data_IF_158981749050
#
_entry.id   IF_158981749050
#
_cell.length_a   1.000
_cell.length_b   1.000
_cell.length_c   1.000
_cell.angle_alpha   90.00
_cell.angle_beta   90.00
_cell.angle_gamma   90.00
#
_symmetry.space_group_name_H-M   'P 1'
#
loop_
_entity.id
_entity.type
_entity.pdbx_description
1 polymer ?
#
# COMPACT_ATOMS: atom_id res chain seq x y z
N UNK A 1 -30.30 26.77 22.86
CA UNK A 1 -30.30 25.87 21.33
C UNK A 1 -28.72 25.54 20.67
N UNK A 2 -27.71 25.79 21.45
CA UNK A 2 -26.19 25.45 20.54
C UNK A 2 -25.75 24.08 20.96
N UNK A 3 -26.81 23.30 21.59
CA UNK A 3 -26.33 21.43 21.61
C UNK A 3 -26.18 20.72 20.51
N UNK A 4 -27.35 21.19 19.76
CA UNK A 4 -27.82 20.15 18.78
C UNK A 4 -27.34 20.19 17.30
N UNK A 5 -26.27 21.60 17.32
CA UNK A 5 -25.26 21.91 15.92
C UNK A 5 -24.12 20.78 16.07
N UNK A 6 -23.68 20.22 17.56
CA UNK A 6 -22.66 19.10 17.58
C UNK A 6 -22.46 17.52 17.36
N UNK A 7 -24.14 17.23 16.42
CA UNK A 7 -24.28 15.57 16.27
C UNK A 7 -24.24 15.49 14.85
N UNK A 8 -24.28 16.59 14.15
CA UNK A 8 -24.70 16.48 12.72
C UNK A 8 -22.99 16.80 11.88
N UNK A 9 -22.47 17.60 12.39
CA UNK A 9 -20.81 17.67 11.48
C UNK A 9 -19.42 16.95 12.03
N UNK A 10 -19.81 16.78 13.75
CA UNK A 10 -18.97 15.95 14.01
C UNK A 10 -17.42 16.64 14.90
N UNK A 11 -17.58 17.94 14.46
CA UNK A 11 -17.00 19.58 15.09
C UNK A 11 -17.23 20.18 16.07
N UNK A 12 -17.19 21.01 16.82
CA UNK A 12 -17.53 22.17 17.79
C UNK A 12 -17.43 23.20 16.85
N UNK A 13 -18.28 24.33 17.01
CA UNK A 13 -18.54 25.63 16.08
C UNK A 13 -16.79 26.15 16.68
N UNK A 14 -16.28 27.21 15.42
CA UNK A 14 -15.10 28.28 16.14
C UNK A 14 -15.35 28.87 17.36
N UNK A 15 -14.06 28.25 17.48
CA UNK A 15 -13.71 28.35 19.39
C UNK A 15 -13.43 27.29 19.51
N UNK A 16 -14.00 26.29 19.66
CA UNK A 16 -13.98 24.89 20.26
C UNK A 16 -12.97 23.69 20.08
N UNK A 17 -12.63 24.36 18.82
CA UNK A 17 -11.45 22.79 18.28
C UNK A 17 -10.19 22.70 18.99
N UNK A 18 -10.15 23.66 19.98
CA UNK A 18 -9.06 23.59 20.81
C UNK A 18 -9.13 22.37 21.59
N UNK A 19 -10.34 21.89 22.20
CA UNK A 19 -10.48 20.74 22.95
C UNK A 19 -10.72 19.06 22.10
N UNK A 20 -10.62 19.57 20.71
CA UNK A 20 -10.57 17.82 19.98
C UNK A 20 -9.32 17.72 19.00
N UNK A 21 -8.73 17.62 19.78
CA UNK A 21 -6.79 17.25 19.21
C UNK A 21 -6.93 15.74 18.35
N UNK A 22 -7.99 14.94 19.25
CA UNK A 22 -8.66 13.71 18.41
C UNK A 22 -9.05 13.48 16.83
N UNK A 23 -10.29 14.00 16.90
CA UNK A 23 -10.90 14.43 16.02
C UNK A 23 -10.28 15.02 14.67
N UNK A 24 -9.48 16.12 14.86
CA UNK A 24 -8.51 17.26 14.32
C UNK A 24 -7.42 15.82 13.14
N UNK A 25 -6.48 15.08 14.10
CA UNK A 25 -5.94 14.10 13.37
C UNK A 25 -6.69 13.21 13.23
N UNK A 26 -7.54 12.23 12.97
CA UNK A 26 -8.54 11.58 12.30
C UNK A 26 -9.02 12.27 10.79
N UNK A 27 -8.95 13.24 10.93
CA UNK A 27 -9.47 13.92 9.58
C UNK A 27 -8.42 14.57 8.81
N UNK A 28 -7.00 14.18 9.61
CA UNK A 28 -5.92 14.37 8.66
C UNK A 28 -5.02 15.40 9.19
N UNK A 29 -5.42 16.27 9.93
CA UNK A 29 -4.62 17.33 10.27
C UNK A 29 -3.68 16.90 11.59
N UNK A 30 -2.64 17.50 11.31
CA UNK A 30 -1.70 17.21 12.45
C UNK A 30 -1.07 18.05 12.99
N UNK A 31 -1.21 18.37 14.39
CA UNK A 31 -0.68 19.25 15.13
C UNK A 31 0.87 19.33 14.87
N UNK A 32 1.23 20.36 14.98
CA UNK A 32 2.67 21.32 14.89
C UNK A 32 3.10 21.89 15.78
N UNK A 33 4.34 22.20 15.31
CA UNK A 33 5.29 23.21 17.20
C UNK A 33 4.50 24.81 16.88
N UNK A 34 4.18 25.31 15.81
CA UNK A 34 3.54 26.10 16.13
C UNK A 34 2.05 26.30 16.69
N UNK A 35 1.28 27.01 18.15
CA UNK A 35 0.22 27.11 18.42
C UNK A 35 -0.82 27.15 17.62
N UNK A 36 -1.93 26.31 17.38
CA UNK A 36 -2.55 26.63 16.53
C UNK A 36 -2.91 26.11 14.94
N UNK A 37 -1.49 25.89 14.23
CA UNK A 37 -1.26 25.25 13.04
C UNK A 37 -1.55 24.02 13.31
N UNK A 38 -1.47 23.52 11.85
CA UNK A 38 -1.78 21.73 11.58
C UNK A 38 -1.37 22.07 10.33
N UNK A 39 -0.60 20.55 10.41
CA UNK A 39 -0.42 19.98 8.64
C UNK A 39 -1.01 19.09 8.82
N UNK A 40 -1.63 19.83 7.13
CA UNK A 40 -2.96 18.76 6.58
C UNK A 40 -2.15 17.58 5.44
N UNK A 41 -2.60 16.25 5.86
CA UNK A 41 -1.90 15.33 4.98
C UNK A 41 -3.38 15.20 4.05
N UNK A 42 -2.98 15.00 2.79
CA UNK A 42 -3.63 14.38 1.72
C UNK A 42 -4.18 12.97 1.82
N UNK A 43 -4.89 12.17 1.23
CA UNK A 43 -5.65 11.02 0.70
C UNK A 43 -4.79 11.08 -0.83
N UNK A 44 -3.50 10.26 -0.75
CA UNK A 44 -3.13 9.99 -2.15
C UNK A 44 -2.53 8.79 -2.40
N UNK A 45 -3.89 7.83 -3.04
CA UNK A 45 -3.53 6.37 -3.46
C UNK A 45 -2.37 6.49 -4.26
N UNK A 46 -1.55 5.26 -4.36
CA UNK A 46 -0.06 5.24 -4.77
C UNK A 46 0.31 6.28 -5.36
N UNK A 47 0.82 7.53 -4.77
CA UNK A 47 1.52 8.80 -5.04
C UNK A 47 0.86 9.04 -6.35
N UNK A 48 -0.26 8.93 -7.07
CA UNK A 48 -0.88 9.46 -7.96
C UNK A 48 -1.37 10.53 -8.00
N UNK A 49 -1.42 11.77 -8.70
CA UNK A 49 -2.05 13.29 -8.37
C UNK A 49 -2.16 13.53 -9.86
N UNK A 50 -3.24 13.85 -10.32
CA UNK A 50 -3.13 14.69 -11.70
C UNK A 50 -2.58 15.94 -11.71
N UNK A 51 -2.16 16.65 -13.25
CA UNK A 51 -1.93 18.19 -12.47
C UNK A 51 -3.11 18.88 -12.51
N UNK A 52 -4.22 19.23 -12.29
CA UNK A 52 -5.36 19.40 -11.83
C UNK A 52 -5.60 19.47 -10.05
N UNK A 53 -5.18 18.24 -9.39
CA UNK A 53 -4.81 18.52 -8.11
C UNK A 53 -3.83 18.97 -7.60
N UNK A 54 -2.37 18.66 -8.45
CA UNK A 54 -1.32 19.62 -8.09
C UNK A 54 -1.57 20.96 -8.01
N UNK A 55 -2.38 21.77 -9.05
CA UNK A 55 -2.79 23.26 -8.97
C UNK A 55 -3.65 23.34 -7.62
N UNK A 56 -4.66 22.60 -7.86
CA UNK A 56 -5.51 23.24 -6.44
C UNK A 56 -4.95 22.70 -5.49
N UNK A 57 -3.97 21.70 -5.12
CA UNK A 57 -3.06 21.51 -3.81
C UNK A 57 -1.96 22.95 -3.52
N UNK A 58 -1.28 23.88 -4.47
CA UNK A 58 -0.64 24.94 -4.59
C UNK A 58 -1.51 25.76 -4.63
N UNK A 59 -2.77 26.38 -4.99
CA UNK A 59 -3.83 27.56 -4.81
C UNK A 59 -4.23 27.54 -3.05
N UNK A 60 -4.40 26.12 -2.45
CA UNK A 60 -4.84 26.28 -1.44
C UNK A 60 -3.43 26.44 -0.33
N UNK A 61 -2.27 25.92 -0.54
CA UNK A 61 -1.07 26.10 0.33
C UNK A 61 -0.57 27.55 0.06
N UNK A 62 -1.08 28.18 -0.90
CA UNK A 62 -0.60 29.97 -0.64
C UNK A 62 -1.50 30.38 -0.09
N UNK A 63 -3.26 29.61 -0.37
CA UNK A 63 -3.92 30.56 0.77
C UNK A 63 -3.95 30.74 2.13
N UNK A 64 -3.86 29.11 2.33
CA UNK A 64 -4.54 28.67 3.51
C UNK A 64 -2.95 28.30 4.45
N UNK A 65 -1.76 27.62 3.64
CA UNK A 65 -0.40 27.36 4.40
C UNK A 65 0.57 28.96 4.65
N UNK A 66 1.89 28.68 4.17
CA UNK A 66 2.78 29.36 3.54
C UNK A 66 3.24 29.44 2.56
N UNK A 67 2.78 29.03 1.21
CA UNK A 67 3.33 28.57 0.13
C UNK A 67 3.65 27.65 0.24
N UNK A 68 4.10 26.54 0.72
CA UNK A 68 4.74 25.18 0.84
C UNK A 68 4.14 24.12 0.82
N UNK A 69 4.15 22.99 0.30
CA UNK A 69 3.59 21.80 0.36
C UNK A 69 5.22 20.56 0.47
N UNK A 70 4.84 19.84 1.77
CA UNK A 70 5.74 18.61 1.69
C UNK A 70 5.19 17.06 1.26
N UNK A 71 6.46 16.55 0.65
CA UNK A 71 5.94 15.54 0.05
C UNK A 71 6.73 14.16 1.46
N UNK A 72 5.55 13.36 1.58
CA UNK A 72 5.73 12.65 2.53
C UNK A 72 6.24 10.97 2.21
N UNK A 73 7.18 10.27 2.87
CA UNK A 73 7.57 8.88 2.54
C UNK A 73 6.76 7.99 1.76
N UNK A 74 5.14 8.64 2.72
CA UNK A 74 4.26 7.68 1.79
C UNK A 74 3.67 7.88 0.94
N UNK A 75 3.94 8.65 0.07
CA UNK A 75 3.73 9.22 -1.18
C UNK A 75 2.70 9.71 -0.90
N UNK A 76 2.53 10.47 0.03
CA UNK A 76 1.27 11.46 0.23
C UNK A 76 1.72 13.44 -0.06
N UNK A 77 0.89 14.22 0.09
CA UNK A 77 1.01 15.38 0.48
C UNK A 77 0.82 15.94 1.58
N UNK A 78 1.67 17.04 2.36
CA UNK A 78 1.11 17.93 3.29
C UNK A 78 0.97 19.39 3.06
N UNK A 79 0.00 19.57 3.44
CA UNK A 79 0.09 21.08 3.68
C UNK A 79 0.05 21.95 5.19
N UNK A 80 1.16 22.49 5.07
CA UNK A 80 1.53 22.87 6.46
C UNK A 80 1.08 24.17 6.82
N UNK A 81 1.15 24.79 7.62
CA UNK A 81 0.63 26.01 8.68
C UNK A 81 -0.98 26.17 8.42
N UNK A 82 -1.51 25.53 8.21
CA UNK A 82 -3.03 25.67 8.10
C UNK A 82 -3.57 25.93 9.42
N UNK A 83 -4.15 26.89 9.52
CA UNK A 83 -4.54 27.72 10.85
C UNK A 83 -6.28 26.97 11.51
N UNK A 84 -5.84 26.56 12.96
CA UNK A 84 -7.37 25.82 13.31
C UNK A 84 -9.13 26.72 12.71
N UNK A 85 -8.94 27.84 12.02
CA UNK A 85 -9.84 28.97 11.72
C UNK A 85 -10.42 28.31 10.46
N UNK A 86 -9.50 28.03 9.59
CA UNK A 86 -9.41 27.67 7.92
C UNK A 86 -10.03 26.26 7.87
N UNK A 87 -9.83 25.56 8.59
CA UNK A 87 -9.88 23.98 8.44
C UNK A 87 -11.12 23.77 7.72
N UNK A 88 -12.33 24.17 7.53
CA UNK A 88 -13.70 23.80 7.19
C UNK A 88 -13.71 24.18 5.46
N UNK A 89 -12.82 25.54 5.44
CA UNK A 89 -12.78 26.24 4.41
C UNK A 89 -11.79 25.51 3.30
N UNK A 90 -10.91 25.12 3.71
CA UNK A 90 -9.90 24.34 3.39
C UNK A 90 -10.05 23.21 2.90
N UNK A 91 -10.97 22.33 3.25
CA UNK A 91 -11.65 21.48 3.37
C UNK A 91 -12.50 20.91 1.62
N UNK A 92 -13.05 22.45 1.90
CA UNK A 92 -14.26 22.88 0.68
C UNK A 92 -13.17 22.91 -0.57
N UNK A 93 -12.71 24.11 -0.53
CA UNK A 93 -11.63 24.26 -1.42
C UNK A 93 -11.10 22.90 -2.15
N UNK A 94 -10.10 22.20 -1.08
CA UNK A 94 -9.54 20.95 -1.54
C UNK A 94 -10.90 19.78 -3.04
N UNK A 95 -11.70 19.94 -1.56
CA UNK A 95 -12.59 19.22 -2.61
C UNK A 95 -13.24 19.63 -3.91
N UNK A 96 -13.09 20.97 -4.28
CA UNK A 96 -13.62 21.90 -5.75
C UNK A 96 -12.64 21.18 -6.38
N UNK A 97 -11.45 20.89 -5.91
CA UNK A 97 -10.25 19.79 -6.97
C UNK A 97 -9.76 18.55 -7.05
N UNK A 98 -11.21 17.83 -6.30
CA UNK A 98 -11.26 16.46 -6.11
C UNK A 98 -10.19 15.90 -5.43
N UNK A 99 -9.45 16.77 -4.24
CA UNK A 99 -8.69 16.43 -3.52
C UNK A 99 -9.63 16.42 -2.03
N UNK A 100 -8.92 15.77 -1.04
CA UNK A 100 -9.32 14.67 0.04
C UNK A 100 -8.41 14.87 1.23
N UNK A 101 -8.59 15.54 2.61
CA UNK A 101 -8.04 14.98 3.88
C UNK A 101 -7.80 13.88 3.55
N UNK A 102 -6.44 13.06 3.68
CA UNK A 102 -6.11 11.65 4.64
C UNK A 102 -6.61 11.94 6.01
N UNK A 103 -6.29 10.32 6.30
CA UNK A 103 -6.38 9.60 7.57
C UNK A 103 -5.32 9.62 8.41
N UNK A 104 -5.86 9.87 10.04
CA UNK A 104 -4.85 9.34 10.99
C UNK A 104 -5.51 8.85 12.10
N UNK A 105 -4.32 8.17 12.70
CA UNK A 105 -4.62 7.98 14.26
C UNK A 105 -4.99 6.02 13.84
N UNK A 106 -5.58 4.86 14.52
CA UNK A 106 -5.87 3.89 14.64
C UNK A 106 -6.95 3.60 13.43
N UNK A 107 -6.23 3.60 11.97
CA UNK A 107 -7.16 3.31 10.79
C UNK A 107 -6.22 2.67 9.98
N UNK A 108 -6.77 2.45 8.58
CA UNK A 108 -6.31 1.82 7.59
C UNK A 108 -5.87 3.26 7.07
N UNK A 109 -4.44 3.34 6.20
CA UNK A 109 -3.86 4.37 6.29
C UNK A 109 -4.19 4.24 4.10
N UNK A 110 -3.99 5.47 3.57
CA UNK A 110 -3.69 5.33 2.29
C UNK A 110 -2.57 4.57 1.59
N UNK A 111 -2.66 3.49 0.18
CA UNK A 111 -1.94 2.70 0.29
C UNK A 111 -0.94 3.42 -0.32
N UNK A 112 0.26 2.38 -0.33
CA UNK A 112 1.34 3.12 -1.40
C UNK A 112 1.59 2.50 -2.55
N UNK A 113 1.77 2.71 -3.59
CA UNK A 113 2.36 2.15 -4.97
C UNK A 113 3.45 2.62 -5.63
N UNK A 114 4.02 2.01 -6.36
CA UNK A 114 5.26 1.92 -7.66
C UNK A 114 4.39 2.10 -8.54
N UNK A 115 5.22 2.52 -9.51
CA UNK A 115 4.45 2.62 -11.07
C UNK A 115 4.27 1.83 -11.55
N UNK A 116 4.11 0.44 -11.22
CA UNK A 116 3.69 -0.88 -11.89
C UNK A 116 4.05 -1.05 -13.51
N UNK A 117 3.40 -1.87 -14.11
CA UNK A 117 3.06 -2.71 -15.35
C UNK A 117 2.97 -1.71 -16.35
N UNK A 118 2.28 -0.56 -16.12
CA UNK A 118 1.29 0.75 -16.76
C UNK A 118 2.96 1.56 -17.39
N UNK A 119 3.86 1.52 -16.67
CA UNK A 119 4.46 2.68 -16.96
C UNK A 119 6.76 1.81 -16.94
N UNK A 120 6.60 1.30 -15.68
CA UNK A 120 7.66 0.27 -15.78
C UNK A 120 7.93 -1.05 -16.64
N UNK A 121 9.01 -1.21 -17.06
CA UNK A 121 9.30 -2.70 -18.14
C UNK A 121 9.46 -3.39 -17.53
N UNK A 122 9.91 -3.41 -16.03
CA UNK A 122 9.90 -4.51 -14.77
C UNK A 122 8.36 -5.10 -14.27
N UNK A 123 7.28 -4.14 -14.30
CA UNK A 123 6.19 -4.69 -13.48
C UNK A 123 5.85 -5.65 -14.04
N UNK A 124 4.49 -6.16 -13.00
CA UNK A 124 4.44 -7.96 -13.33
C UNK A 124 2.89 -7.29 -13.57
N UNK A 125 2.16 -6.45 -12.53
CA UNK A 125 0.95 -5.63 -12.04
C UNK A 125 0.63 -4.62 -12.17
N UNK A 126 -0.53 -4.35 -12.62
CA UNK A 126 -0.84 -2.87 -12.47
C UNK A 126 -1.28 -2.62 -10.95
N UNK A 127 -0.16 -1.92 -10.21
CA UNK A 127 -0.01 -1.12 -9.00
C UNK A 127 -1.16 -0.62 -8.87
N UNK A 128 -1.29 0.28 -9.35
CA UNK A 128 -2.13 1.53 -9.31
C UNK A 128 -3.50 1.20 -9.20
N UNK A 129 -3.86 0.23 -10.09
CA UNK A 129 -5.38 -0.32 -9.98
C UNK A 129 -5.40 -1.06 -8.56
N UNK A 130 -4.65 -2.13 -8.46
CA UNK A 130 -4.58 -2.67 -6.88
C UNK A 130 -4.97 -1.99 -5.83
N UNK A 131 -3.94 -0.67 -6.16
CA UNK A 131 -4.28 -0.02 -4.60
C UNK A 131 -5.37 1.47 -4.56
N UNK A 132 -5.99 1.45 -5.85
CA UNK A 132 -7.53 2.22 -6.10
C UNK A 132 -8.49 1.38 -5.29
N UNK A 133 -8.24 -0.83 -5.33
CA UNK A 133 -9.43 -1.24 -5.13
C UNK A 133 -9.16 -1.35 -3.59
N UNK A 134 -7.19 -1.89 -3.73
CA UNK A 134 -7.58 -1.79 -1.37
C UNK A 134 -7.75 -0.76 -1.01
N UNK A 135 -7.57 0.93 -1.50
CA UNK A 135 -7.80 2.06 -0.67
C UNK A 135 -9.74 2.09 -0.60
N UNK A 136 -10.24 1.38 -2.17
CA UNK A 136 -11.78 1.91 -1.98
C UNK A 136 -12.37 0.88 -1.27
N UNK A 137 -11.77 -0.26 -1.09
CA UNK A 137 -12.34 -1.60 0.34
C UNK A 137 -12.10 -1.03 1.52
N UNK A 138 -10.60 -0.61 2.46
CA UNK A 138 -10.34 -0.45 3.40
C UNK A 138 -9.73 0.95 3.91
N UNK A 139 -10.00 1.97 2.96
CA UNK A 139 -9.65 3.49 3.69
C UNK A 139 -9.89 3.34 4.64
N UNK A 140 -9.59 4.34 5.70
CA UNK A 140 -10.39 4.90 6.79
C UNK A 140 -10.73 3.58 8.08
N UNK A 141 -10.99 2.51 7.87
CA UNK A 141 -11.75 1.54 8.33
C UNK A 141 -11.03 1.34 9.63
N UNK A 142 -11.97 1.73 10.97
CA UNK A 142 -11.02 1.77 12.24
C UNK A 142 -11.12 0.18 12.77
N UNK A 143 -9.30 0.30 13.23
CA UNK A 143 -9.03 -0.71 13.48
C UNK A 143 -8.21 -0.47 15.34
N UNK A 144 -7.59 -1.71 15.71
CA UNK A 144 -6.90 -1.24 17.56
C UNK A 144 -5.42 -0.33 17.14
N UNK A 145 -5.21 -0.56 15.73
CA UNK A 145 -4.17 0.84 15.56
C UNK A 145 -3.83 0.73 13.72
N UNK A 146 -3.43 1.50 13.55
CA UNK A 146 -2.69 2.05 11.92
C UNK A 146 -2.59 0.91 11.44
N UNK A 147 -2.84 0.42 10.00
CA UNK A 147 -2.60 -0.88 9.35
C UNK A 147 -2.31 0.14 8.06
N UNK A 148 -0.76 -0.55 7.16
CA UNK A 148 -0.95 -0.46 5.72
C UNK A 148 -0.77 -1.22 4.39
N UNK A 149 -1.24 -0.53 3.77
CA UNK A 149 -0.83 -1.62 2.82
C UNK A 149 0.50 -1.23 1.54
N UNK A 150 1.15 -1.38 1.37
CA UNK A 150 2.18 -1.49 0.03
C UNK A 150 2.13 -2.42 -0.85
N UNK A 151 1.88 -1.52 -2.49
CA UNK A 151 2.00 -2.24 -3.63
C UNK A 151 2.84 -2.23 -4.20
N UNK A 152 4.11 -3.39 -4.96
CA UNK A 152 5.13 -2.99 -5.89
C UNK A 152 5.24 -3.99 -7.03
N UNK A 153 5.34 -3.30 -8.16
CA UNK A 153 4.99 -3.75 -9.35
C UNK A 153 6.20 -5.73 -9.87
N UNK A 154 6.54 -5.37 -8.95
CA UNK A 154 7.82 -6.97 -9.06
C UNK A 154 9.25 -6.83 -8.34
N UNK A 155 9.60 -7.90 -8.22
CA UNK A 155 10.91 -8.20 -7.45
C UNK A 155 11.93 -7.40 -7.05
N UNK A 156 12.09 -6.09 -7.68
CA UNK A 156 12.81 -4.96 -7.65
C UNK A 156 12.66 -4.48 -6.30
N UNK A 157 11.27 -4.53 -5.94
CA UNK A 157 10.61 -3.71 -4.55
C UNK A 157 11.08 -2.78 -4.54
N UNK A 158 11.19 -1.60 -5.04
CA UNK A 158 11.02 -0.06 -5.26
C UNK A 158 10.93 0.47 -4.21
N UNK A 159 9.44 0.17 -3.77
CA UNK A 159 8.41 0.24 -3.02
C UNK A 159 8.49 0.13 -1.88
N UNK A 160 9.48 -0.96 -1.15
CA UNK A 160 10.02 -2.16 -0.09
C UNK A 160 8.27 -2.32 0.73
N UNK A 161 7.46 -3.33 -0.23
CA UNK A 161 6.65 -3.94 0.51
C UNK A 161 6.36 -3.94 1.42
N UNK A 162 7.49 -5.15 1.69
CA UNK A 162 7.42 -5.54 3.48
C UNK A 162 7.96 -4.88 4.29
N UNK A 163 7.66 -3.62 4.08
CA UNK A 163 7.81 -2.58 5.16
C UNK A 163 6.53 -2.08 5.73
N UNK A 164 5.17 -2.90 5.47
CA UNK A 164 4.17 -2.49 5.50
C UNK A 164 3.51 -3.74 6.40
N UNK A 165 2.58 -3.34 6.79
CA UNK A 165 1.72 -4.22 7.45
C UNK A 165 1.15 -5.47 6.65
N UNK A 166 1.10 -5.05 5.51
CA UNK A 166 0.53 -5.99 4.56
C UNK A 166 1.42 -5.76 3.00
N UNK A 167 2.44 -6.33 2.32
CA UNK A 167 3.05 -6.18 1.89
C UNK A 167 2.60 -7.20 0.35
N UNK A 168 2.33 -6.50 -0.74
CA UNK A 168 2.22 -6.95 -2.19
C UNK A 168 3.26 -6.88 -3.10
N UNK A 169 3.85 -7.72 -3.53
CA UNK A 169 4.63 -7.86 -4.79
C UNK A 169 3.83 -8.57 -6.16
N UNK A 170 4.36 -7.52 -6.96
CA UNK A 170 3.80 -8.41 -8.64
C UNK A 170 5.12 -9.58 -8.81
N UNK A 171 4.49 -10.58 -9.19
CA UNK A 171 4.99 -12.11 -9.59
C UNK A 171 4.87 -12.30 -11.02
N UNK A 172 5.07 -13.35 -11.77
CA UNK A 172 5.23 -14.17 -12.50
C UNK A 172 5.32 -15.63 -12.79
N UNK A 173 4.38 -16.04 -13.05
CA UNK A 173 4.62 -18.14 -12.68
C UNK A 173 5.06 -18.08 -14.25
N UNK A 174 5.74 -18.65 -14.43
CA UNK A 174 6.31 -19.07 -15.55
C UNK A 174 6.50 -20.83 -16.25
N UNK A 175 5.65 -21.11 -16.87
CA UNK A 175 6.07 -22.22 -17.59
C UNK A 175 6.86 -22.25 -19.10
N UNK A 176 7.79 -23.70 -18.86
CA UNK A 176 8.69 -23.72 -20.33
C UNK A 176 7.96 -24.33 -20.88
N UNK A 177 7.81 -24.35 -22.18
CA UNK A 177 7.05 -25.20 -23.36
C UNK A 177 8.28 -25.62 -24.19
N UNK A 178 8.47 -26.43 -24.17
CA UNK A 178 9.94 -27.51 -25.03
C UNK A 178 9.73 -27.21 -26.37
N UNK A 179 8.71 -27.69 -26.67
CA UNK A 179 8.32 -27.69 -28.55
C UNK A 179 8.54 -26.29 -29.35
N UNK A 180 8.70 -24.77 -28.27
CA UNK A 180 8.90 -23.72 -29.21
C UNK A 180 10.18 -23.33 -29.02
N UNK A 181 10.88 -24.01 -27.86
CA UNK A 181 12.51 -23.38 -27.43
C UNK A 181 13.07 -23.80 -28.57
N UNK A 182 14.16 -22.96 -28.76
CA UNK A 182 15.41 -22.55 -29.79
C UNK A 182 16.31 -22.70 -29.00
N UNK A 183 16.79 -23.35 -27.89
CA UNK A 183 17.62 -23.31 -26.73
C UNK A 183 18.99 -22.14 -27.23
N UNK A 184 18.61 -21.32 -27.25
CA UNK A 184 19.44 -20.02 -27.61
C UNK A 184 19.94 -19.63 -25.91
N UNK A 185 19.55 -19.61 -24.85
CA UNK A 185 20.12 -19.51 -23.56
C UNK A 185 19.98 -18.37 -22.91
N UNK A 186 18.55 -17.15 -23.60
CA UNK A 186 18.91 -16.20 -23.26
C UNK A 186 18.36 -16.25 -21.82
N UNK A 187 17.40 -17.25 -21.67
CA UNK A 187 16.54 -17.17 -20.52
C UNK A 187 17.54 -17.73 -19.44
N UNK A 188 18.35 -18.25 -19.55
CA UNK A 188 19.78 -18.87 -18.53
C UNK A 188 20.24 -17.52 -18.42
N UNK A 189 21.01 -16.43 -18.93
CA UNK A 189 21.45 -15.06 -18.90
C UNK A 189 20.81 -14.02 -18.58
N UNK A 190 19.30 -14.27 -18.44
CA UNK A 190 18.64 -13.32 -18.14
C UNK A 190 17.98 -13.76 -16.53
N UNK A 191 18.35 -14.80 -16.08
CA UNK A 191 17.56 -15.22 -14.59
C UNK A 191 18.89 -14.75 -13.67
N UNK A 192 18.74 -14.02 -12.37
CA UNK A 192 19.48 -13.49 -11.89
C UNK A 192 20.08 -14.24 -10.42
N UNK A 193 18.77 -15.20 -10.54
CA UNK A 193 18.92 -15.88 -8.82
C UNK A 193 19.81 -17.42 -9.70
N UNK A 194 19.98 -17.20 -10.77
CA UNK A 194 20.46 -18.99 -11.23
C UNK A 194 19.51 -19.93 -11.41
N UNK A 195 18.42 -19.46 -11.41
CA UNK A 195 17.18 -20.12 -11.18
C UNK A 195 16.99 -21.52 -12.83
N UNK A 196 17.66 -21.04 -13.50
CA UNK A 196 17.24 -21.26 -15.08
C UNK A 196 18.95 -22.19 -15.19
N UNK A 197 18.82 -22.97 -15.76
CA UNK A 197 19.89 -23.88 -16.09
C UNK A 197 19.87 -24.49 -17.61
N UNK A 198 20.63 -25.22 -18.40
CA UNK A 198 20.81 -25.85 -19.39
C UNK A 198 21.85 -27.45 -19.88
N UNK A 199 21.25 -28.18 -19.53
CA UNK A 199 21.73 -29.03 -19.45
C UNK A 199 21.19 -30.32 -20.58
N UNK A 200 21.87 -31.02 -21.07
CA UNK A 200 21.19 -32.40 -22.23
C UNK A 200 20.59 -31.88 -22.80
N UNK A 201 20.49 -30.39 -23.44
CA UNK A 201 19.19 -30.23 -24.49
C UNK A 201 17.72 -29.73 -23.80
N UNK A 202 18.17 -29.19 -22.67
CA UNK A 202 16.79 -29.18 -21.75
C UNK A 202 17.09 -28.06 -21.48
N UNK A 203 16.12 -27.36 -21.02
CA UNK A 203 16.10 -26.24 -19.63
C UNK A 203 15.41 -27.09 -18.50
N UNK A 204 16.04 -26.57 -17.33
CA UNK A 204 15.88 -26.98 -15.75
C UNK A 204 15.93 -25.45 -15.10
N UNK A 205 14.31 -25.33 -14.70
CA UNK A 205 13.84 -24.69 -13.43
C UNK A 205 14.01 -24.50 -12.35
N UNK A 206 14.87 -24.43 -11.60
CA UNK A 206 15.46 -24.67 -10.17
C UNK A 206 13.68 -23.51 -9.39
N UNK A 207 12.88 -24.19 -9.26
CA UNK A 207 11.35 -23.48 -8.48
C UNK A 207 12.16 -22.76 -7.06
N UNK A 208 12.93 -23.42 -6.82
CA UNK A 208 12.91 -23.00 -4.87
C UNK A 208 14.11 -21.47 -4.81
N UNK A 209 15.02 -21.48 -6.23
CA UNK A 209 15.87 -20.42 -6.38
C UNK A 209 14.96 -19.39 -7.17
N UNK A 210 13.82 -19.79 -7.60
CA UNK A 210 12.78 -18.80 -8.42
C UNK A 210 11.81 -18.00 -7.77
N UNK A 211 12.01 -16.68 -7.61
CA UNK A 211 11.70 -15.32 -7.35
C UNK A 211 10.48 -14.74 -7.73
N UNK A 212 10.08 -15.26 -8.88
CA UNK A 212 9.68 -15.30 -9.64
C UNK A 212 8.69 -13.94 -10.42
N UNK A 213 10.02 -13.51 -10.90
CA UNK A 213 10.66 -12.00 -11.33
C UNK A 213 9.52 -12.07 -12.83
N UNK A 214 9.94 -13.38 -13.51
CA UNK A 214 9.28 -13.15 -15.33
C UNK A 214 10.10 -12.65 -16.02
N UNK A 215 11.54 -12.88 -15.85
CA UNK A 215 12.27 -11.89 -16.59
C UNK A 215 12.78 -13.06 -17.72
N UNK A 216 13.07 -14.71 -17.45
CA UNK A 216 13.01 -15.07 -18.27
C UNK A 216 12.09 -15.31 -19.82
N UNK A 217 10.65 -15.08 -19.28
CA UNK A 217 9.44 -14.95 -20.17
C UNK A 217 9.72 -13.53 -20.91
N UNK A 218 9.88 -12.66 -20.71
CA UNK A 218 9.92 -11.45 -20.85
C UNK A 218 11.04 -10.99 -22.06
N UNK A 219 12.39 -11.81 -21.36
CA UNK A 219 13.41 -11.97 -22.43
C UNK A 219 13.39 -13.28 -23.24
N UNK A 220 12.36 -13.97 -23.65
CA UNK A 220 12.74 -15.03 -24.12
C UNK A 220 12.39 -14.83 -26.13
N UNK A 221 13.09 -15.25 -26.95
CA UNK A 221 12.67 -14.25 -28.39
C UNK A 221 11.63 -15.27 -29.30
N UNK A 222 11.37 -16.38 -28.64
CA UNK A 222 10.23 -17.27 -29.04
C UNK A 222 8.93 -17.42 -28.42
N UNK A 223 8.89 -16.72 -27.08
CA UNK A 223 8.05 -17.23 -26.26
C UNK A 223 7.54 -18.06 -25.48
N UNK A 224 8.80 -19.41 -25.83
CA UNK A 224 8.87 -20.65 -25.06
C UNK A 224 8.54 -20.56 -23.65
N UNK A 225 8.91 -19.51 -22.68
CA UNK A 225 8.62 -19.03 -21.68
C UNK A 225 7.32 -18.54 -21.17
N UNK A 226 5.98 -19.44 -21.45
CA UNK A 226 4.72 -18.86 -20.63
C UNK A 226 4.77 -17.87 -19.83
N UNK A 227 4.05 -17.09 -19.07
CA UNK A 227 3.95 -15.92 -17.82
C UNK A 227 2.82 -15.67 -17.48
N UNK A 228 2.11 -16.17 -16.46
CA UNK A 228 1.30 -16.13 -15.85
C UNK A 228 1.34 -14.86 -14.78
N UNK A 229 0.39 -14.06 -13.90
CA UNK A 229 0.57 -13.06 -13.46
C UNK A 229 0.18 -13.43 -12.06
N UNK A 230 1.10 -13.04 -11.01
CA UNK A 230 0.59 -13.18 -9.78
C UNK A 230 1.02 -12.21 -8.82
N UNK A 231 0.94 -12.53 -7.11
CA UNK A 231 1.14 -11.82 -6.14
C UNK A 231 1.43 -12.83 -5.40
N UNK A 232 2.83 -12.24 -4.90
CA UNK A 232 3.50 -12.26 -3.62
C UNK A 232 2.95 -11.55 -2.01
N UNK A 233 2.81 -12.15 -1.59
CA UNK A 233 1.71 -11.29 -0.39
C UNK A 233 2.73 -11.66 1.00
N UNK A 234 3.22 -10.36 1.39
CA UNK A 234 4.19 -10.46 3.11
C UNK A 234 3.24 -9.91 3.94
N UNK A 235 3.23 -10.54 5.22
CA UNK A 235 2.70 -9.91 6.86
C UNK A 235 3.31 -9.32 7.66
N UNK A 236 3.05 -8.66 8.04
CA UNK A 236 3.46 -8.35 9.43
C UNK A 236 4.90 -7.21 9.66
N UNK A 237 4.92 -6.26 8.07
CA UNK A 237 6.28 -5.25 8.00
C UNK A 237 5.76 -4.42 8.92
N UNK A 238 6.69 -3.83 9.40
CA UNK A 238 6.77 -2.59 10.42
C UNK A 238 8.52 -2.17 10.44
N UNK A 239 8.14 -0.63 9.98
CA UNK A 239 9.46 0.36 9.61
C UNK A 239 9.45 1.39 11.04
N UNK A 240 9.95 1.76 11.54
CA UNK A 240 9.83 2.59 13.13
C UNK A 240 10.93 2.43 13.51
N UNK A 241 10.48 2.75 15.21
CA UNK A 241 11.47 2.81 15.85
C UNK A 241 12.00 1.39 15.57
N UNK A 242 11.02 0.45 16.10
CA UNK A 242 11.56 -1.07 15.96
C UNK A 242 11.59 -1.68 13.91
N UNK A 243 12.16 -2.32 13.85
CA UNK A 243 12.18 -2.87 12.02
C UNK A 243 12.05 -4.51 12.60
N UNK A 244 10.89 -4.66 11.36
CA UNK A 244 10.76 -5.99 11.21
C UNK A 244 10.69 -6.08 9.96
N UNK A 245 10.86 -7.30 8.49
CA UNK A 245 10.23 -6.80 7.56
C UNK A 245 9.28 -8.22 7.51
N UNK A 246 8.51 -7.49 6.92
CA UNK A 246 7.13 -8.57 6.64
C UNK A 246 7.57 -9.95 5.85
N UNK A 247 6.54 -11.31 6.23
CA UNK A 247 7.34 -12.40 5.88
C UNK A 247 5.90 -12.59 4.72
N UNK A 248 6.64 -13.55 3.61
CA UNK A 248 5.66 -14.45 2.43
C UNK A 248 5.50 -15.49 3.68
N UNK A 249 3.86 -15.93 3.55
CA UNK A 249 3.63 -16.70 4.40
C UNK A 249 2.55 -17.63 3.68
N UNK A 250 2.67 -17.75 2.14
CA UNK A 250 1.41 -18.10 1.51
C UNK A 250 2.49 -18.35 -0.26
N UNK A 251 2.23 -19.15 -1.30
CA UNK A 251 2.47 -19.69 -2.00
C UNK A 251 1.85 -18.21 -3.10
N UNK A 252 2.44 -18.21 -4.14
CA UNK A 252 1.54 -17.30 -5.38
C UNK A 252 0.82 -17.36 -5.63
N UNK A 253 -0.30 -15.72 -5.10
CA UNK A 253 -1.58 -15.95 -5.30
C UNK A 253 -1.85 -15.52 -6.89
N UNK A 254 -2.85 -16.47 -7.42
CA UNK A 254 -3.01 -16.25 -8.71
C UNK A 254 -4.11 -15.78 -9.62
N UNK A 255 -5.23 -15.02 -8.61
CA UNK A 255 -6.20 -13.90 -8.82
C UNK A 255 -6.18 -12.81 -7.96
N UNK A 256 -6.48 -12.26 -8.20
CA UNK A 256 -7.08 -10.94 -7.84
C UNK A 256 -8.14 -10.76 -6.49
N UNK A 257 -9.39 -11.94 -6.91
CA UNK A 257 -10.17 -12.42 -6.20
C UNK A 257 -9.57 -12.92 -4.72
N UNK A 258 -8.93 -14.43 -4.81
CA UNK A 258 -7.66 -15.03 -3.81
C UNK A 258 -6.81 -13.79 -2.85
N UNK A 259 -6.03 -12.61 -3.90
CA UNK A 259 -5.68 -11.67 -2.89
C UNK A 259 -6.54 -11.07 -1.95
N UNK A 260 -7.62 -10.43 -2.49
CA UNK A 260 -9.04 -9.83 -1.69
C UNK A 260 -9.71 -10.68 -0.37
N UNK A 261 -9.95 -12.43 -0.51
CA UNK A 261 -9.64 -12.98 0.52
C UNK A 261 -9.15 -12.96 1.45
N UNK A 262 -7.73 -13.27 0.93
CA UNK A 262 -6.34 -12.77 2.00
C UNK A 262 -6.29 -12.19 2.76
N UNK A 263 -6.63 -10.54 1.93
CA UNK A 263 -6.08 -9.17 2.68
C UNK A 263 -7.38 -9.09 3.98
N UNK A 264 -8.47 -9.57 3.06
CA UNK A 264 -9.63 -10.02 4.05
C UNK A 264 -9.19 -9.99 5.67
N UNK A 265 -9.03 -11.88 5.01
CA UNK A 265 -8.62 -12.38 6.34
C UNK A 265 -7.70 -11.51 7.52
N UNK A 266 -6.76 -11.35 7.00
CA UNK A 266 -5.65 -10.73 7.48
C UNK A 266 -5.91 -9.60 8.67
N UNK A 267 -6.79 -8.44 7.57
CA UNK A 267 -7.24 -7.43 8.46
C UNK A 267 -8.36 -7.54 9.68
N UNK A 268 -9.16 -9.15 9.15
CA UNK A 268 -10.30 -9.46 10.61
C UNK A 268 -9.33 -9.86 11.70
N UNK A 269 -7.78 -10.34 11.09
CA UNK A 269 -7.73 -11.01 12.62
C UNK A 269 -6.98 -9.91 13.28
N UNK A 270 -6.14 -9.21 12.45
CA UNK A 270 -6.28 -8.19 13.51
C UNK A 270 -7.40 -6.92 14.04
N UNK A 271 -8.02 -7.08 13.69
CA UNK A 271 -9.29 -6.18 14.42
C UNK A 271 -9.82 -7.33 15.31
N UNK A 272 -9.85 -8.42 15.25
CA UNK A 272 -10.47 -9.78 16.42
C UNK A 272 -9.19 -9.86 17.53
N UNK A 273 -8.23 -9.39 17.07
CA UNK A 273 -6.93 -10.50 17.77
C UNK A 273 -6.02 -9.15 18.82
N UNK A 274 -5.99 -7.78 17.56
CA UNK A 274 -5.12 -6.85 18.76
C UNK A 274 -5.45 -6.07 20.06
N UNK A 275 -4.58 -5.92 20.78
CA UNK A 275 -4.73 -4.75 21.92
C UNK A 275 -4.84 -3.52 21.13
N UNK A 276 -5.44 -2.27 22.06
CA UNK A 276 -5.50 -1.12 21.75
C UNK A 276 -4.27 -0.71 21.74
N UNK A 277 -3.95 -0.12 20.66
CA UNK A 277 -2.12 0.22 20.50
C UNK A 277 -1.52 -0.42 20.33
N UNK A 278 -1.48 -1.48 20.04
CA UNK A 278 -0.71 -2.70 19.18
C UNK A 278 -0.40 -3.03 17.81
N UNK A 279 0.78 -2.79 17.52
CA UNK A 279 0.83 -3.07 16.12
C UNK A 279 0.51 -4.59 15.28
N UNK A 280 0.10 -4.84 14.31
CA UNK A 280 -0.15 -5.84 13.88
C UNK A 280 1.10 -6.88 13.88
N UNK A 281 2.34 -6.47 13.71
CA UNK A 281 3.64 -7.80 14.04
C UNK A 281 3.87 -8.33 15.55
N UNK A 282 3.06 -7.00 16.23
CA UNK A 282 3.61 -7.46 17.64
C UNK A 282 2.33 -8.40 17.87
N UNK A 283 0.82 -8.42 17.44
CA UNK A 283 -0.33 -9.11 17.23
C UNK A 283 -0.13 -10.19 16.64
N UNK A 284 0.89 -10.49 15.39
CA UNK A 284 1.40 -11.93 15.77
C UNK A 284 2.25 -12.29 16.13
N UNK A 285 3.09 -12.04 17.01
CA UNK A 285 4.27 -12.55 17.91
C UNK A 285 3.34 -12.95 19.10
N UNK A 286 2.49 -12.04 19.51
CA UNK A 286 1.22 -12.29 20.35
C UNK A 286 0.43 -13.12 20.22
N UNK A 287 0.26 -13.48 19.23
CA UNK A 287 -1.56 -15.04 19.08
C UNK A 287 -0.75 -16.00 18.89
N UNK A 288 0.40 -15.91 17.88
CA UNK A 288 1.23 -17.00 17.37
C UNK A 288 1.07 -16.93 15.98
N UNK A 289 1.98 -16.92 15.30
CA UNK A 289 2.49 -17.28 13.90
C UNK A 289 1.89 -17.83 13.15
N UNK A 290 1.71 -19.31 13.71
CA UNK A 290 0.70 -20.57 13.32
C UNK A 290 -0.30 -20.20 13.46
N UNK A 291 -1.24 -19.87 14.46
CA UNK A 291 -2.74 -19.77 13.95
C UNK A 291 -2.99 -18.88 12.75
N UNK A 292 -1.64 -17.88 12.56
CA UNK A 292 -2.49 -16.53 11.23
C UNK A 292 -2.08 -17.18 10.05
N UNK A 293 -1.20 -18.08 9.82
CA UNK A 293 -1.06 -18.95 8.86
C UNK A 293 -2.39 -20.23 8.40
N UNK A 294 -2.85 -20.55 9.45
CA UNK A 294 -4.06 -21.36 9.65
C UNK A 294 -5.52 -20.67 8.99
N UNK A 295 -5.52 -19.34 8.92
CA UNK A 295 -6.58 -18.47 8.84
C UNK A 295 -6.31 -18.03 7.24
N UNK A 296 -5.11 -17.99 6.99
CA UNK A 296 -4.79 -17.13 5.52
C UNK A 296 -4.64 -18.69 4.75
N UNK A 297 -4.46 -19.96 5.09
CA UNK A 297 -5.06 -21.04 4.49
C UNK A 297 -5.69 -21.38 4.13
N UNK A 298 -6.81 -21.11 4.98
CA UNK A 298 -8.46 -21.09 4.80
C UNK A 298 -8.60 -19.90 3.51
N UNK A 299 -8.29 -19.04 3.84
CA UNK A 299 -8.52 -17.71 2.92
C UNK A 299 -7.53 -18.34 1.30
N UNK A 300 -6.89 -18.78 1.44
CA UNK A 300 -5.91 -18.99 0.02
C UNK A 300 -7.00 -19.85 -0.46
N UNK A 301 -7.44 -21.15 -0.08
CA UNK A 301 -8.01 -22.18 -1.01
C UNK A 301 -9.70 -22.00 -1.08
N UNK A 302 -9.85 -21.03 -0.74
CA UNK A 302 -11.35 -20.56 -0.93
C UNK A 302 -12.63 -21.03 -0.02
#
# INVERSE_FOLDING_TARGET
MLWLATYLTGFPPTGLYALNWAALKKGGFMRQKQKNNFSLRLQVVGGNLTAENLKKIAEVAEKYGDGHVHLTSRQSVEIPFVKLDDVEEVKEELAKGGCKPGVCGPRVRTVTACQGNQICPSGNIDTYDIAKKLDARYYARELPHKFKFGVTGCQNNCLKAEENDVGIKGAMVVEWDEPSCIMCGVCVKACREGAITMADGKIILDTDKCNYCGRCAKACPTDAWKGETGYLVSFGGLFGNTIHRGEELLPVVTSEEQLFRITDAAIQFFADNAKPSERFQFTLERVGLDKFKEVLKEAYNG
#
